data_IF_832584364531
#
_entry.id   IF_832584364531
#
_cell.length_a   1.000
_cell.length_b   1.000
_cell.length_c   1.000
_cell.angle_alpha   90.00
_cell.angle_beta   90.00
_cell.angle_gamma   90.00
#
_symmetry.space_group_name_H-M   'P 1'
#
loop_
_entity.id
_entity.type
_entity.pdbx_description
1 polymer ?
#
# COMPACT_ATOMS: atom_id res chain seq x y z
N UNK A 1 1.43 -4.44 -18.59
CA UNK A 1 1.88 -5.87 -17.65
C UNK A 1 1.48 -6.07 -16.52
N UNK A 2 0.91 -5.82 -15.27
CA UNK A 2 0.46 -6.47 -14.20
C UNK A 2 -0.44 -5.24 -13.34
N UNK A 3 -1.30 -5.91 -12.44
CA UNK A 3 -1.90 -5.57 -11.55
C UNK A 3 -1.39 -5.35 -10.20
N UNK A 4 -1.64 -4.33 -9.40
CA UNK A 4 -1.13 -4.52 -8.08
C UNK A 4 -2.21 -3.47 -7.12
N UNK A 5 -1.97 -3.92 -6.14
CA UNK A 5 -2.94 -3.28 -5.14
C UNK A 5 -1.78 -3.30 -3.55
N UNK A 6 -2.28 -2.88 -2.32
CA UNK A 6 -1.62 -2.95 -1.43
C UNK A 6 -2.65 -3.86 -0.31
N UNK A 7 -1.87 -4.47 0.34
CA UNK A 7 -1.51 -5.60 1.45
C UNK A 7 -0.51 -5.05 2.70
N UNK A 8 -0.80 -6.04 3.78
CA UNK A 8 -0.16 -6.37 5.10
C UNK A 8 1.35 -6.96 4.76
N UNK A 9 2.07 -7.25 5.50
CA UNK A 9 3.53 -7.92 5.79
C UNK A 9 3.87 -7.60 6.86
N UNK A 10 3.92 -8.68 7.86
CA UNK A 10 4.05 -8.33 8.98
C UNK A 10 5.63 -9.53 9.33
N UNK A 11 6.10 -8.87 10.40
CA UNK A 11 7.24 -9.65 10.41
C UNK A 11 7.15 -10.74 12.06
N UNK A 12 6.91 -11.93 11.64
CA UNK A 12 6.13 -13.34 12.43
C UNK A 12 7.26 -13.21 13.31
N UNK A 13 8.20 -13.13 13.67
CA UNK A 13 9.57 -13.09 14.00
C UNK A 13 9.36 -12.26 15.71
N UNK A 14 9.03 -10.96 15.08
CA UNK A 14 8.82 -9.91 16.18
C UNK A 14 7.53 -10.90 16.69
N UNK A 15 6.39 -10.66 16.29
CA UNK A 15 5.65 -11.23 16.66
C UNK A 15 5.32 -12.55 17.44
N UNK A 16 5.94 -13.30 17.33
CA UNK A 16 6.35 -14.48 18.36
C UNK A 16 6.86 -13.82 19.13
N UNK A 17 8.20 -12.83 19.19
CA UNK A 17 8.63 -12.55 20.26
C UNK A 17 8.17 -12.32 21.64
N UNK A 18 6.84 -10.88 20.61
CA UNK A 18 5.96 -10.45 21.63
C UNK A 18 5.24 -11.12 22.34
N UNK A 19 4.69 -12.44 21.29
CA UNK A 19 3.72 -12.83 22.08
C UNK A 19 2.45 -12.87 21.51
N UNK A 20 2.57 -11.85 20.44
CA UNK A 20 1.31 -11.43 19.70
C UNK A 20 1.17 -12.45 18.47
N UNK A 21 -0.08 -12.84 18.15
CA UNK A 21 -0.70 -13.29 16.74
C UNK A 21 -0.85 -12.20 15.57
N UNK A 22 -0.40 -12.67 14.44
CA UNK A 22 -0.28 -11.75 13.49
C UNK A 22 -2.47 -11.34 13.38
N UNK A 23 -2.57 -9.64 13.18
CA UNK A 23 -3.78 -9.35 13.66
C UNK A 23 -4.20 -9.91 12.14
N UNK A 24 -5.36 -10.13 12.07
CA UNK A 24 -6.87 -9.85 11.14
C UNK A 24 -7.99 -9.32 11.24
N UNK A 25 -7.79 -8.28 12.17
CA UNK A 25 -8.76 -7.52 12.79
C UNK A 25 -8.28 -5.97 13.09
N UNK A 26 -8.69 -4.65 13.14
CA UNK A 26 -8.68 -3.69 14.08
C UNK A 26 -8.36 -3.84 15.39
N UNK A 27 -9.10 -5.07 16.19
CA UNK A 27 -9.11 -4.47 17.68
C UNK A 27 -8.04 -5.58 17.98
N UNK A 28 -7.73 -7.00 17.09
CA UNK A 28 -6.68 -7.60 17.58
C UNK A 28 -5.38 -6.54 16.78
N UNK A 29 -4.93 -5.86 16.28
CA UNK A 29 -4.09 -4.62 16.30
C UNK A 29 -4.05 -4.01 16.66
N UNK A 30 -4.81 -3.29 17.48
CA UNK A 30 -4.97 -2.50 18.62
C UNK A 30 -4.36 -3.11 19.64
N UNK A 31 -4.91 -4.70 19.80
CA UNK A 31 -4.32 -4.91 21.08
C UNK A 31 -3.07 -5.26 20.80
N UNK A 32 -2.04 -5.70 19.66
CA UNK A 32 -1.02 -5.48 19.41
C UNK A 32 -0.46 -4.24 20.08
N UNK A 33 -0.68 -3.00 19.75
CA UNK A 33 0.05 -2.23 20.02
C UNK A 33 0.26 -1.86 21.15
N UNK A 34 -0.46 -2.13 22.28
CA UNK A 34 -0.59 -2.02 23.56
C UNK A 34 0.80 -3.27 24.23
N UNK A 35 0.72 -4.44 23.70
CA UNK A 35 1.70 -5.47 23.68
C UNK A 35 2.91 -4.88 23.33
N UNK A 36 3.20 -4.61 22.63
CA UNK A 36 4.58 -3.76 22.08
C UNK A 36 4.82 -2.50 22.51
N UNK A 37 4.21 -1.61 23.16
CA UNK A 37 4.08 -0.52 24.18
C UNK A 37 5.08 -0.97 25.45
N UNK A 38 4.14 -2.47 25.56
CA UNK A 38 4.83 -2.73 26.93
C UNK A 38 6.07 -3.50 26.52
N UNK A 39 6.64 -4.29 25.49
CA UNK A 39 7.73 -4.96 25.20
C UNK A 39 9.04 -3.60 25.05
N UNK A 40 8.58 -2.14 24.38
CA UNK A 40 9.61 -1.41 24.75
C UNK A 40 9.13 -0.34 23.23
N UNK A 41 9.26 1.00 24.09
CA UNK A 41 8.71 1.96 23.21
C UNK A 41 8.99 2.32 21.64
N UNK A 42 9.90 1.77 21.34
CA UNK A 42 10.34 1.85 19.92
C UNK A 42 9.88 0.87 19.19
N UNK A 43 8.66 -0.32 19.45
CA UNK A 43 8.59 -1.30 18.68
C UNK A 43 7.35 -0.98 18.36
N UNK A 44 6.95 -1.15 17.25
CA UNK A 44 5.85 -1.26 16.42
C UNK A 44 5.03 -2.02 15.76
N UNK A 45 3.98 -2.48 16.35
CA UNK A 45 3.24 -3.66 15.03
C UNK A 45 2.99 -3.04 13.46
N UNK A 46 3.12 -2.06 13.37
CA UNK A 46 3.09 -1.62 12.23
C UNK A 46 3.76 -0.22 11.88
N UNK A 47 4.19 0.10 10.59
CA UNK A 47 4.64 1.50 9.98
C UNK A 47 4.24 2.19 9.18
N UNK A 48 4.09 2.84 8.94
CA UNK A 48 3.20 3.77 7.99
C UNK A 48 3.91 5.23 7.60
N UNK A 49 4.66 5.50 6.15
CA UNK A 49 4.99 6.79 6.00
C UNK A 49 3.65 7.81 5.55
N UNK A 50 3.81 8.69 5.75
CA UNK A 50 2.66 10.21 5.13
C UNK A 50 1.90 9.19 3.85
N UNK A 51 2.41 8.33 2.99
CA UNK A 51 1.60 7.94 1.53
C UNK A 51 1.32 6.69 1.94
N UNK A 52 1.28 6.28 2.75
CA UNK A 52 1.05 4.96 3.43
C UNK A 52 -0.42 4.99 4.26
N UNK A 53 -0.14 5.98 5.11
CA UNK A 53 -1.04 6.58 5.89
C UNK A 53 -2.56 6.97 4.89
N UNK A 54 -2.36 7.75 3.83
CA UNK A 54 -3.15 8.11 3.64
C UNK A 54 -4.03 6.86 2.82
N UNK A 55 -3.35 5.94 1.69
CA UNK A 55 -3.41 4.89 1.75
C UNK A 55 -4.47 3.94 2.36
N UNK A 56 -4.17 4.10 3.69
CA UNK A 56 -4.92 2.66 4.71
C UNK A 56 -6.01 3.72 5.27
N UNK A 57 -5.88 4.75 5.11
CA UNK A 57 -7.30 5.88 5.25
C UNK A 57 -8.08 5.67 4.45
N UNK A 58 -7.82 5.76 3.06
CA UNK A 58 -8.73 5.33 1.85
C UNK A 58 -9.18 3.93 1.98
N UNK A 59 -8.83 3.00 2.15
CA UNK A 59 -8.80 1.36 2.27
C UNK A 59 -9.85 1.49 3.70
N UNK A 60 -9.82 2.16 4.71
CA UNK A 60 -10.69 2.04 5.78
C UNK A 60 -11.94 2.51 5.25
N UNK A 61 -11.73 4.06 4.90
CA UNK A 61 -13.32 4.56 4.28
C UNK A 61 -14.18 3.98 3.31
N UNK A 62 -13.25 3.30 2.26
CA UNK A 62 -13.72 2.40 1.15
C UNK A 62 -14.67 1.27 1.98
N UNK A 63 -13.93 0.44 3.01
CA UNK A 63 -14.90 -0.49 4.27
C UNK A 63 -15.79 -0.19 4.79
N UNK A 64 -15.83 1.60 4.97
CA UNK A 64 -17.26 1.73 5.80
C UNK A 64 -17.95 2.03 4.87
N UNK A 65 -17.65 2.52 3.60
CA UNK A 65 -18.88 3.27 3.16
C UNK A 65 -18.85 2.56 1.54
N UNK A 66 -18.38 1.62 1.21
CA UNK A 66 -18.58 0.73 0.14
C UNK A 66 -18.73 1.87 -1.16
N UNK A 67 -17.97 2.49 -1.14
CA UNK A 67 -17.40 3.42 -2.52
C UNK A 67 -16.00 4.21 -2.86
N UNK A 68 -15.42 3.92 -3.90
CA UNK A 68 -14.66 4.76 -4.40
C UNK A 68 -14.19 5.63 -3.81
N UNK A 69 -13.10 5.87 -3.78
CA UNK A 69 -12.40 7.45 -3.18
C UNK A 69 -12.58 9.03 -3.98
N UNK A 70 -12.41 8.32 -5.78
CA UNK A 70 -12.72 9.28 -6.93
C UNK A 70 -13.55 8.48 -7.84
N UNK A 71 -14.21 8.97 -8.33
CA UNK A 71 -14.89 8.50 -9.18
C UNK A 71 -15.71 9.75 -10.31
N UNK A 72 -14.84 9.78 -11.91
CA UNK A 72 -15.11 10.76 -12.61
C UNK A 72 -14.56 12.28 -12.54
N UNK A 73 -13.70 12.40 -11.50
CA UNK A 73 -12.93 13.26 -11.23
C UNK A 73 -13.50 13.93 -10.15
N UNK A 74 -14.14 13.38 -9.24
CA UNK A 74 -15.01 13.89 -7.89
C UNK A 74 -14.45 12.71 -6.66
N UNK A 75 -13.90 13.33 -5.90
CA UNK A 75 -13.95 12.70 -4.44
C UNK A 75 -15.82 12.61 -3.81
N UNK A 76 -15.87 11.33 -3.83
CA UNK A 76 -17.10 10.55 -3.01
C UNK A 76 -17.63 10.84 -1.24
N UNK A 77 -16.84 11.50 -0.67
CA UNK A 77 -16.58 11.69 0.63
C UNK A 77 -16.80 12.95 0.84
N UNK A 78 -17.69 13.04 1.81
CA UNK A 78 -17.67 14.58 2.00
C UNK A 78 -16.21 14.47 3.18
N UNK A 79 -16.15 16.03 3.63
CA UNK A 79 -15.28 16.54 4.72
C UNK A 79 -14.88 15.62 6.08
N UNK A 80 -16.68 15.85 6.59
CA UNK A 80 -16.69 14.67 7.88
C UNK A 80 -16.70 13.40 8.00
N UNK A 81 -16.67 12.73 6.34
CA UNK A 81 -16.20 11.19 6.28
C UNK A 81 -14.65 11.05 5.87
N UNK A 82 -14.10 11.96 5.81
CA UNK A 82 -12.42 12.47 5.50
C UNK A 82 -12.04 12.35 6.98
N UNK A 83 -12.60 13.34 7.50
CA UNK A 83 -12.40 13.54 8.98
C UNK A 83 -12.21 12.25 9.77
N UNK A 84 -13.13 12.07 9.88
CA UNK A 84 -13.38 10.24 10.54
C UNK A 84 -12.56 8.93 10.19
N UNK A 85 -11.81 9.15 8.30
CA UNK A 85 -10.59 8.34 8.35
C UNK A 85 -9.77 8.87 8.66
N UNK A 86 -9.19 10.41 8.86
CA UNK A 86 -8.06 11.10 9.45
C UNK A 86 -8.00 10.36 10.93
N UNK A 87 -9.01 10.50 11.39
CA UNK A 87 -9.03 10.09 13.01
C UNK A 87 -8.81 8.87 13.03
N UNK A 88 -9.46 7.93 12.40
CA UNK A 88 -8.55 6.54 12.31
C UNK A 88 -7.49 6.52 12.49
N UNK A 89 -6.88 7.36 11.31
CA UNK A 89 -5.31 7.11 11.20
C UNK A 89 -4.54 7.55 12.55
N UNK A 90 -5.14 8.66 13.15
CA UNK A 90 -4.96 8.94 14.55
C UNK A 90 -4.59 8.35 15.62
N UNK A 91 -6.21 7.31 15.42
CA UNK A 91 -6.68 6.49 16.51
C UNK A 91 -5.16 5.28 16.67
N UNK A 92 -4.99 4.90 15.62
CA UNK A 92 -3.62 3.92 15.27
C UNK A 92 -2.36 4.51 15.82
N UNK A 93 -2.06 6.00 15.79
CA UNK A 93 -1.06 6.24 16.58
C UNK A 93 -0.94 6.62 18.25
N UNK A 94 -2.04 7.24 18.49
CA UNK A 94 -2.39 6.54 19.81
C UNK A 94 -2.24 5.80 20.74
N UNK A 95 -2.80 4.46 20.33
CA UNK A 95 -2.89 3.39 20.71
C UNK A 95 -1.68 2.50 19.86
N UNK A 96 -0.49 3.38 19.88
CA UNK A 96 1.00 2.60 19.73
C UNK A 96 0.79 1.61 18.86
N UNK A 97 -0.01 1.62 17.67
CA UNK A 97 0.05 1.13 16.43
C UNK A 97 0.68 1.19 15.46
N UNK A 98 1.37 2.46 15.09
CA UNK A 98 1.86 2.94 14.24
C UNK A 98 2.74 4.16 15.07
N UNK A 99 4.19 4.23 14.53
CA UNK A 99 5.19 5.71 15.24
C UNK A 99 4.47 6.27 14.65
N UNK A 100 4.86 7.72 15.14
CA UNK A 100 4.41 9.26 14.75
C UNK A 100 5.69 9.43 13.40
N UNK A 101 4.92 10.60 12.58
CA UNK A 101 5.94 10.82 11.69
C UNK A 101 7.11 11.38 12.02
N UNK A 102 6.90 12.32 13.04
CA UNK A 102 7.95 12.73 13.88
C UNK A 102 9.42 11.70 14.05
N UNK A 103 8.70 10.12 14.34
CA UNK A 103 9.68 9.64 15.10
C UNK A 103 10.47 8.74 13.58
N UNK A 104 9.28 8.02 12.41
CA UNK A 104 9.69 7.44 11.64
C UNK A 104 11.15 8.64 10.62
N UNK A 105 10.65 10.05 10.48
CA UNK A 105 11.34 11.08 10.20
C UNK A 105 12.55 10.96 11.00
N UNK A 106 13.21 11.22 11.88
CA UNK A 106 13.63 10.93 13.40
C UNK A 106 14.65 9.89 13.09
N UNK A 107 14.28 8.67 11.89
CA UNK A 107 15.19 7.74 11.96
C UNK A 107 16.05 7.77 10.85
N UNK A 108 16.21 8.68 9.80
CA UNK A 108 16.97 8.97 9.28
C UNK A 108 16.85 8.16 7.80
N UNK A 109 15.93 7.53 7.65
CA UNK A 109 16.14 6.41 6.43
C UNK A 109 15.33 7.17 5.08
N UNK A 110 15.58 7.07 4.01
CA UNK A 110 14.73 7.72 2.97
C UNK A 110 13.71 6.48 2.35
N UNK A 111 13.57 5.21 2.55
CA UNK A 111 12.21 4.55 2.98
C UNK A 111 12.10 3.38 3.76
N UNK A 112 10.71 3.21 3.86
CA UNK A 112 10.83 2.02 5.01
C UNK A 112 12.00 0.58 4.85
N UNK A 113 11.76 0.07 4.18
CA UNK A 113 12.73 -0.90 3.35
C UNK A 113 14.35 -1.02 3.71
N UNK A 114 15.00 0.16 3.96
CA UNK A 114 15.72 0.71 4.28
C UNK A 114 16.14 1.13 5.74
N UNK A 115 15.22 1.35 6.12
CA UNK A 115 14.70 1.90 7.82
C UNK A 115 15.46 1.00 8.86
N UNK A 116 16.19 1.40 10.00
CA UNK A 116 16.94 0.17 10.73
C UNK A 116 16.02 -0.57 11.39
N UNK A 117 14.75 0.31 11.69
CA UNK A 117 13.89 -0.21 12.90
C UNK A 117 12.97 -1.22 12.01
N UNK A 118 12.76 -1.34 10.65
CA UNK A 118 12.47 -2.49 9.78
C UNK A 118 13.22 -3.93 9.85
N UNK A 119 14.32 -3.46 9.37
CA UNK A 119 15.42 -4.48 9.31
C UNK A 119 15.69 -4.96 10.68
N UNK A 120 15.02 -4.35 11.90
CA UNK A 120 16.17 -5.13 13.30
C UNK A 120 15.02 -5.38 13.79
N UNK A 121 13.67 -5.26 13.22
CA UNK A 121 12.00 -5.68 13.37
C UNK A 121 11.48 -5.22 14.78
N UNK A 122 12.16 -3.81 14.99
CA UNK A 122 10.83 -2.92 15.73
C UNK A 122 9.91 -2.34 15.44
N UNK A 123 9.86 -2.13 13.78
CA UNK A 123 8.69 -2.12 12.69
C UNK A 123 8.13 -3.17 12.80
N UNK A 124 7.35 -4.00 13.03
CA UNK A 124 6.94 -5.40 12.67
C UNK A 124 6.04 -5.58 11.62
N UNK A 125 5.36 -4.42 10.96
CA UNK A 125 4.15 -4.79 9.90
C UNK A 125 4.49 -3.49 8.99
N UNK A 126 4.15 -3.58 7.73
CA UNK A 126 4.18 -2.59 7.03
C UNK A 126 2.42 -2.74 6.16
N UNK A 127 2.21 -1.52 5.53
CA UNK A 127 0.82 -1.65 3.99
C UNK A 127 1.70 -1.44 3.34
N UNK A 128 1.78 -2.24 2.00
CA UNK A 128 2.30 -1.86 1.04
C UNK A 128 2.22 -2.94 -0.72
N UNK A 129 2.65 -2.21 -1.51
CA UNK A 129 2.33 -2.63 -2.66
C UNK A 129 2.99 -4.67 -2.73
N UNK A 130 2.01 -5.06 -3.34
CA UNK A 130 2.43 -6.27 -3.68
C UNK A 130 3.41 -6.81 -4.15
N UNK A 131 3.81 -6.10 -5.20
CA UNK A 131 4.91 -6.02 -5.90
C UNK A 131 6.23 -5.42 -5.30
N UNK A 132 6.08 -4.90 -4.01
CA UNK A 132 7.35 -4.96 -3.07
C UNK A 132 7.42 -5.99 -1.97
N UNK A 133 6.67 -6.80 -1.99
CA UNK A 133 7.02 -8.49 -0.76
C UNK A 133 8.43 -8.95 -1.03
N UNK A 134 8.85 -8.83 -1.86
CA UNK A 134 10.48 -9.28 -2.25
C UNK A 134 11.38 -8.55 -1.46
N UNK A 135 11.03 -6.77 -1.61
CA UNK A 135 12.17 -5.58 -1.44
C UNK A 135 12.25 -5.92 0.28
N UNK A 136 11.02 -5.90 0.95
CA UNK A 136 11.27 -5.57 1.98
C UNK A 136 11.39 -7.13 3.09
N UNK A 137 11.01 -8.36 2.44
CA UNK A 137 11.24 -9.38 3.10
C UNK A 137 13.21 -9.42 3.11
N UNK A 138 13.96 -8.94 1.60
CA UNK A 138 15.02 -9.02 1.77
C UNK A 138 15.70 -7.90 2.35
N UNK A 139 15.28 -6.73 2.79
CA UNK A 139 15.41 -6.06 3.84
C UNK A 139 15.77 -6.42 5.09
N UNK A 140 14.79 -7.38 5.64
CA UNK A 140 14.92 -8.03 6.58
C UNK A 140 15.42 -9.20 7.04
N UNK A 141 16.58 -9.96 6.42
CA UNK A 141 16.93 -10.79 6.00
C UNK A 141 17.65 -11.47 7.62
N UNK A 142 17.23 -12.60 7.83
CA UNK A 142 16.97 -13.73 8.80
C UNK A 142 15.91 -13.59 9.53
N UNK A 143 14.77 -12.58 9.43
CA UNK A 143 13.70 -12.53 9.44
C UNK A 143 12.23 -12.90 9.17
N UNK A 144 11.46 -13.92 9.79
CA UNK A 144 10.49 -14.36 8.48
C UNK A 144 9.31 -13.39 8.53
N UNK A 145 9.31 -12.74 7.08
CA UNK A 145 8.38 -11.75 6.85
C UNK A 145 6.97 -12.70 6.24
N UNK A 146 5.81 -12.60 7.04
CA UNK A 146 4.59 -12.99 6.12
C UNK A 146 3.44 -12.49 5.29
N UNK A 147 3.38 -12.51 4.24
CA UNK A 147 2.18 -11.61 3.65
C UNK A 147 0.58 -12.01 4.43
N UNK A 148 0.42 -10.75 5.27
CA UNK A 148 -0.42 -10.51 6.11
C UNK A 148 -2.23 -10.87 5.15
N UNK A 149 -3.26 -10.98 5.94
CA UNK A 149 -4.52 -10.79 5.30
C UNK A 149 -5.44 -9.29 5.02
N UNK A 150 -5.92 -8.92 4.53
CA UNK A 150 -7.11 -8.10 5.05
C UNK A 150 -7.64 -7.46 6.27
N UNK A 151 -7.41 -6.42 7.07
CA UNK A 151 -8.58 -6.54 8.22
C UNK A 151 -10.12 -6.37 7.69
N UNK A 152 -10.66 -7.39 8.46
CA UNK A 152 -12.18 -8.04 8.57
C UNK A 152 -13.10 -7.20 9.19
N UNK A 153 -12.98 -5.89 9.79
CA UNK A 153 -13.95 -5.73 10.96
C UNK A 153 -14.13 -3.72 10.77
N UNK A 154 -13.13 -3.47 9.46
CA UNK A 154 -13.01 -1.82 9.26
C UNK A 154 -14.30 -1.78 9.02
N UNK A 155 -15.42 -2.18 8.57
CA UNK A 155 -16.79 -2.21 7.48
C UNK A 155 -17.12 -2.89 7.42
N UNK A 156 -18.84 -2.84 6.74
CA UNK A 156 -19.60 -3.68 5.89
C UNK A 156 -18.66 -4.47 4.62
N UNK A 157 -17.95 -3.31 3.46
CA UNK A 157 -17.90 -3.52 2.78
C UNK A 157 -15.98 -4.11 2.62
N UNK A 158 -15.42 -4.88 1.62
CA UNK A 158 -13.82 -5.04 0.94
C UNK A 158 -13.56 -3.80 0.27
N UNK A 159 -12.80 -3.03 1.38
CA UNK A 159 -12.45 -1.66 1.00
C UNK A 159 -10.80 -2.44 0.17
N UNK A 160 -10.41 -0.97 0.05
CA UNK A 160 -8.92 -1.57 -0.29
C UNK A 160 -9.46 -1.36 -2.36
N UNK A 161 -8.00 -0.76 -3.18
CA UNK A 161 -8.34 -1.10 -4.49
C UNK A 161 -6.93 -1.64 -5.11
N UNK A 162 -6.49 -2.10 -6.22
CA UNK A 162 -6.34 -2.32 -7.31
C UNK A 162 -5.82 -1.45 -8.35
N UNK A 163 -4.38 -1.61 -9.15
CA UNK A 163 -4.34 -0.09 -9.90
C UNK A 163 -3.48 -1.17 -10.97
N UNK A 164 -3.70 -0.59 -12.30
CA UNK A 164 -2.38 -0.89 -13.28
C UNK A 164 -1.41 -0.81 -12.69
N UNK A 165 -0.20 -1.55 -12.29
CA UNK A 165 1.06 -1.40 -11.93
C UNK A 165 1.97 -0.79 -13.02
N UNK A 166 2.13 -1.37 -14.08
CA UNK A 166 3.12 -1.28 -14.87
C UNK A 166 2.02 -1.28 -16.37
N UNK A 167 2.64 -0.33 -17.72
CA UNK A 167 2.47 -0.79 -19.02
C UNK A 167 3.73 -0.23 -19.93
N UNK A 168 3.44 -1.06 -21.30
CA UNK A 168 4.23 -0.82 -22.01
C UNK A 168 3.72 0.79 -23.18
N UNK A 169 4.24 1.52 -23.45
CA UNK A 169 3.10 2.39 -24.26
C UNK A 169 4.29 2.56 -25.63
N UNK A 170 3.39 3.18 -26.76
CA UNK A 170 4.10 3.26 -27.87
C UNK A 170 4.28 4.82 -28.19
N UNK A 171 5.28 5.88 -28.21
CA UNK A 171 5.24 7.19 -28.15
C UNK A 171 4.35 7.30 -29.79
N UNK A 172 4.29 8.26 -29.29
CA UNK A 172 3.16 9.16 -30.55
C UNK A 172 3.99 9.49 -31.63
N UNK A 173 5.15 10.01 -31.86
CA UNK A 173 6.15 9.86 -32.81
C UNK A 173 7.19 8.86 -32.84
N UNK A 174 6.83 8.00 -33.06
CA UNK A 174 7.29 6.64 -33.12
C UNK A 174 6.94 6.32 -34.84
N UNK A 175 8.51 6.12 -35.24
CA UNK A 175 8.46 6.28 -37.03
C UNK A 175 7.91 5.16 -37.23
N UNK A 176 7.62 3.81 -36.50
CA UNK A 176 7.86 2.28 -36.42
C UNK A 176 6.65 1.56 -35.70
N UNK A 177 5.27 2.10 -35.80
CA UNK A 177 4.76 1.93 -34.71
C UNK A 177 4.04 0.21 -34.95
N UNK A 178 4.04 -0.40 -36.29
CA UNK A 178 3.75 -1.41 -36.09
C UNK A 178 4.85 -2.48 -35.76
N UNK A 179 6.22 -1.77 -35.85
CA UNK A 179 7.35 -3.32 -34.80
C UNK A 179 7.13 -2.71 -34.43
N UNK A 180 7.10 -1.63 -33.22
CA UNK A 180 6.83 -1.57 -31.80
C UNK A 180 5.48 -2.04 -31.26
N UNK A 181 4.34 -2.57 -31.86
CA UNK A 181 3.20 -3.28 -31.68
C UNK A 181 3.72 -4.88 -31.48
N UNK A 182 4.41 -5.16 -32.58
CA UNK A 182 5.01 -6.26 -32.29
C UNK A 182 5.80 -6.94 -31.21
N UNK A 183 6.42 -5.99 -30.67
CA UNK A 183 7.74 -5.81 -29.91
C UNK A 183 7.04 -6.39 -28.26
N UNK A 184 5.64 -5.15 -28.33
CA UNK A 184 4.91 -4.90 -27.00
C UNK A 184 4.11 -7.17 -27.03
N UNK A 185 3.72 -7.26 -28.67
CA UNK A 185 2.76 -8.06 -28.31
C UNK A 185 3.59 -9.86 -28.13
N UNK A 186 4.82 -9.59 -28.61
CA UNK A 186 5.70 -10.70 -27.96
C UNK A 186 6.40 -10.84 -26.64
N UNK A 187 6.29 -9.51 -26.21
CA UNK A 187 6.92 -9.02 -24.24
C UNK A 187 5.62 -9.38 -23.63
N UNK A 188 4.51 -9.29 -24.05
CA UNK A 188 3.18 -9.53 -22.85
C UNK A 188 2.16 -11.07 -23.74
N UNK A 189 2.78 -11.54 -24.87
CA UNK A 189 2.04 -13.06 -25.30
C UNK A 189 2.60 -13.78 -26.11
N UNK A 190 3.97 -13.67 -25.76
CA UNK A 190 4.80 -14.79 -26.19
C UNK A 190 5.29 -15.87 -25.30
N UNK A 191 5.72 -17.14 -25.33
CA UNK A 191 5.68 -18.24 -24.20
C UNK A 191 6.83 -18.18 -24.00
N UNK A 192 8.12 -17.71 -25.10
CA UNK A 192 9.35 -17.77 -24.57
C UNK A 192 9.58 -16.43 -24.11
N UNK A 193 8.89 -15.09 -24.07
CA UNK A 193 8.99 -13.82 -23.32
C UNK A 193 8.39 -13.98 -21.73
N UNK A 194 7.58 -14.82 -21.67
CA UNK A 194 7.07 -14.99 -19.91
C UNK A 194 7.37 -16.37 -19.83
N UNK A 195 8.31 -16.89 -20.18
CA UNK A 195 9.47 -18.21 -19.38
C UNK A 195 10.66 -16.94 -18.99
N UNK A 196 11.26 -15.74 -19.50
CA UNK A 196 12.24 -15.41 -19.66
C UNK A 196 12.12 -14.35 -18.22
N UNK A 197 10.68 -13.49 -18.37
CA UNK A 197 10.64 -12.68 -17.56
C UNK A 197 9.73 -13.25 -15.84
N UNK A 198 9.10 -14.10 -16.09
CA UNK A 198 8.33 -14.92 -14.97
C UNK A 198 7.71 -14.03 -14.24
N UNK A 199 7.87 -13.45 -12.90
CA UNK A 199 7.15 -12.86 -12.21
C UNK A 199 7.84 -11.29 -11.92
N UNK A 200 9.14 -10.91 -12.59
CA UNK A 200 10.20 -9.97 -12.25
C UNK A 200 9.62 -8.62 -12.37
N UNK A 201 8.38 -8.48 -13.67
CA UNK A 201 7.52 -7.48 -13.56
C UNK A 201 6.30 -7.49 -12.90
N UNK A 202 6.15 -8.23 -11.78
CA UNK A 202 4.54 -8.51 -10.98
C UNK A 202 4.10 -9.66 -11.92
N UNK A 203 2.79 -10.17 -11.43
CA UNK A 203 2.31 -11.32 -11.77
C UNK A 203 1.39 -10.87 -13.06
N UNK A 204 1.63 -11.69 -14.31
CA UNK A 204 1.58 -11.11 -15.73
C UNK A 204 -0.17 -11.00 -15.43
N UNK A 205 -0.61 -9.94 -16.46
CA UNK A 205 -2.30 -9.94 -16.74
C UNK A 205 -2.30 -10.46 -18.20
N UNK A 206 -1.39 -11.06 -19.17
CA UNK A 206 -1.66 -11.77 -20.21
C UNK A 206 -1.99 -13.42 -19.62
N UNK A 207 -3.33 -13.67 -20.62
CA UNK A 207 -3.71 -14.82 -19.98
C UNK A 207 -3.18 -16.10 -20.32
N UNK A 208 -2.10 -16.05 -21.47
CA UNK A 208 -0.74 -16.67 -21.99
C UNK A 208 0.65 -16.59 -21.63
N UNK A 209 0.49 -15.49 -20.83
CA UNK A 209 2.16 -15.23 -20.10
C UNK A 209 2.03 -16.15 -18.11
N UNK A 210 0.72 -15.51 -18.20
CA UNK A 210 -0.02 -16.67 -16.97
C UNK A 210 0.10 -17.66 -16.88
N UNK A 211 -0.05 -18.64 -17.82
CA UNK A 211 -0.58 -19.85 -18.21
C UNK A 211 1.00 -20.57 -17.57
N UNK A 212 1.95 -19.58 -19.26
CA UNK A 212 2.78 -20.09 -19.29
C UNK A 212 4.02 -20.35 -18.04
N UNK A 213 4.06 -19.22 -17.29
CA UNK A 213 4.67 -18.67 -16.12
C UNK A 213 4.56 -19.60 -15.17
N UNK A 214 2.97 -19.66 -14.80
CA UNK A 214 2.28 -21.04 -13.90
C UNK A 214 3.02 -22.32 -14.02
N UNK A 215 2.79 -22.77 -15.11
CA UNK A 215 3.08 -24.23 -16.22
C UNK A 215 5.25 -24.25 -15.50
N UNK A 216 5.68 -23.45 -15.92
CA UNK A 216 6.78 -23.76 -15.54
C UNK A 216 7.46 -23.10 -14.23
N UNK A 217 6.39 -23.18 -13.35
CA UNK A 217 6.96 -22.84 -12.15
C UNK A 217 7.42 -21.48 -11.84
N UNK A 218 7.44 -20.37 -12.06
CA UNK A 218 8.00 -19.32 -11.75
C UNK A 218 7.06 -18.27 -11.39
N UNK A 219 5.69 -18.75 -10.87
CA UNK A 219 4.37 -17.89 -10.19
C UNK A 219 4.92 -18.55 -8.99
N UNK A 220 6.01 -18.15 -7.94
CA UNK A 220 6.15 -18.17 -6.60
C UNK A 220 6.70 -17.37 -5.76
N UNK A 221 6.38 -17.69 -4.44
CA UNK A 221 6.91 -16.78 -3.60
C UNK A 221 5.79 -15.45 -3.52
N UNK A 222 6.21 -14.65 -1.76
CA UNK A 222 5.59 -13.54 -1.58
C UNK A 222 4.69 -12.85 -2.47
N UNK A 223 5.18 -12.15 -3.51
CA UNK A 223 4.68 -11.68 -4.85
C UNK A 223 3.68 -12.12 -4.90
N UNK A 224 3.67 -13.63 -5.40
CA UNK A 224 2.52 -14.41 -6.11
C UNK A 224 1.29 -14.19 -5.28
N UNK A 225 1.66 -14.86 -3.61
CA UNK A 225 0.91 -14.79 -2.91
C UNK A 225 0.17 -13.48 -2.48
N UNK A 226 0.76 -12.51 -2.43
CA UNK A 226 0.43 -11.04 -2.06
C UNK A 226 -0.67 -10.47 -3.30
N UNK A 227 0.01 -10.87 -4.58
CA UNK A 227 -1.09 -10.39 -5.68
C UNK A 227 -2.38 -11.08 -5.14
N UNK A 228 -2.46 -12.32 -4.86
CA UNK A 228 -3.54 -13.65 -5.16
C UNK A 228 -4.43 -13.59 -4.52
N UNK A 229 -4.05 -12.96 -3.07
CA UNK A 229 -4.67 -12.47 -2.18
C UNK A 229 -5.26 -10.92 -2.14
N UNK A 230 -4.30 -9.88 -3.07
CA UNK A 230 -5.17 -8.59 -3.18
C UNK A 230 -6.09 -8.82 -4.12
N UNK A 231 -5.55 -9.55 -4.70
CA UNK A 231 -6.95 -9.65 -6.52
C UNK A 231 -8.27 -10.41 -5.82
N UNK A 232 -8.12 -11.52 -4.73
CA UNK A 232 -9.42 -12.13 -4.67
C UNK A 232 -9.91 -11.19 -3.30
N UNK A 233 -9.47 -10.21 -3.16
CA UNK A 233 -10.15 -9.17 -1.67
C UNK A 233 -10.79 -7.72 -2.63
N UNK A 234 -10.00 -6.98 -3.45
CA UNK A 234 -10.54 -5.72 -4.14
C UNK A 234 -10.93 -5.99 -5.00
N UNK A 235 -11.98 -5.01 -5.24
CA UNK A 235 -13.00 -4.75 -5.82
C UNK A 235 -13.38 -2.89 -6.19
N UNK A 236 -12.58 -2.41 -5.96
CA UNK A 236 -12.46 -0.53 -6.27
C UNK A 236 -10.98 -0.42 -6.99
N UNK A 237 -11.38 0.41 -7.69
CA UNK A 237 -9.74 0.68 -8.51
C UNK A 237 -9.43 2.58 -8.33
N UNK A 238 -8.32 2.35 -8.36
CA UNK A 238 -7.82 3.82 -8.17
C UNK A 238 -7.43 4.24 -9.24
N UNK A 239 -8.20 6.15 -9.08
CA UNK A 239 -8.10 6.81 -9.72
C UNK A 239 -6.69 7.06 -10.58
N UNK A 240 -6.16 7.31 -11.34
CA UNK A 240 -5.31 7.49 -12.18
C UNK A 240 -4.51 8.92 -11.31
N UNK A 241 -4.97 9.98 -11.42
CA UNK A 241 -4.53 11.06 -10.41
C UNK A 241 -4.50 11.21 -9.00
N UNK A 242 -4.92 10.35 -8.51
CA UNK A 242 -4.43 9.97 -6.90
C UNK A 242 -2.90 9.72 -6.40
N UNK A 243 -2.48 9.49 -7.96
CA UNK A 243 -0.87 9.24 -7.94
C UNK A 243 -0.40 10.29 -8.52
N UNK A 244 -1.15 11.63 -8.70
CA UNK A 244 -0.80 12.87 -9.45
C UNK A 244 0.74 13.66 -8.29
N UNK A 245 1.73 13.97 -8.63
CA UNK A 245 2.97 14.65 -8.30
C UNK A 245 2.60 15.48 -7.23
N UNK A 246 1.27 16.50 -7.84
CA UNK A 246 1.05 17.40 -6.64
C UNK A 246 0.58 16.64 -5.18
N UNK A 247 -0.11 15.90 -4.99
CA UNK A 247 -0.66 14.82 -4.30
C UNK A 247 0.34 14.16 -3.80
N UNK A 248 0.91 13.23 -4.21
CA UNK A 248 1.85 12.24 -3.39
C UNK A 248 3.54 12.35 -2.87
N UNK A 249 3.92 13.56 -3.97
CA UNK A 249 5.30 13.66 -3.56
C UNK A 249 5.40 14.70 -1.94
N UNK A 250 6.77 14.28 -1.63
CA UNK A 250 7.08 14.93 -0.46
C UNK A 250 6.47 16.21 0.11
N UNK A 251 6.48 16.91 -0.85
CA UNK A 251 5.88 18.35 -0.86
C UNK A 251 4.58 18.61 -1.03
N UNK A 252 3.90 17.42 -1.42
CA UNK A 252 2.10 16.88 -2.04
C UNK A 252 1.37 17.28 -0.61
N UNK A 253 0.40 17.22 -1.05
CA UNK A 253 -1.00 17.59 0.04
C UNK A 253 -1.04 16.34 0.80
N UNK A 254 -1.06 15.07 0.69
CA UNK A 254 -0.85 13.89 0.95
C UNK A 254 0.05 14.04 2.36
N UNK A 255 1.33 14.20 2.14
CA UNK A 255 2.62 14.81 3.02
C UNK A 255 2.27 15.59 4.08
N UNK A 256 1.21 16.61 3.68
CA UNK A 256 1.44 18.32 4.70
C UNK A 256 0.34 17.54 5.41
N UNK A 257 -0.58 16.65 4.72
CA UNK A 257 -1.95 16.87 5.33
C UNK A 257 -1.84 15.79 6.68
N UNK A 258 -0.57 14.08 6.21
CA UNK A 258 -0.63 13.33 7.49
C UNK A 258 0.50 13.82 8.41
N UNK A 259 1.30 14.34 7.95
CA UNK A 259 2.83 15.21 8.43
C UNK A 259 2.17 16.13 9.84
N UNK A 260 0.97 17.20 9.17
CA UNK A 260 0.51 18.40 10.32
C UNK A 260 -0.19 17.63 10.76
N UNK A 261 -0.95 16.86 10.76
CA UNK A 261 -2.29 15.77 11.50
C UNK A 261 -1.17 15.36 12.87
N UNK A 262 0.03 14.58 11.87
CA UNK A 262 0.44 13.92 13.23
C UNK A 262 1.22 14.68 14.05
N UNK A 263 1.85 15.92 13.35
CA UNK A 263 2.83 17.09 14.63
C UNK A 263 1.26 17.34 15.13
N UNK A 264 0.85 17.76 15.31
CA UNK A 264 -0.69 18.57 15.55
C UNK A 264 -0.86 19.80 15.10
N UNK A 265 -0.31 19.75 14.01
CA UNK A 265 -0.28 21.20 13.35
C UNK A 265 -1.62 21.64 12.69
N UNK A 266 -2.36 20.62 12.53
CA UNK A 266 -3.86 20.56 11.94
C UNK A 266 -4.82 19.87 12.99
N UNK A 267 -6.01 20.60 13.48
CA UNK A 267 -7.13 19.45 13.61
C UNK A 267 -7.19 18.57 12.55
N UNK A 268 -8.27 17.21 13.02
CA UNK A 268 -8.60 16.44 12.16
C UNK A 268 -9.64 17.02 11.35
N UNK A 269 -10.70 18.31 11.51
CA UNK A 269 -11.24 19.07 10.71
C UNK A 269 -10.71 19.48 9.70
N UNK A 270 -9.69 20.59 10.16
CA UNK A 270 -8.63 21.10 9.39
C UNK A 270 -7.70 20.80 7.92
N UNK A 271 -7.56 19.32 8.83
CA UNK A 271 -6.84 18.01 8.19
C UNK A 271 -7.43 17.95 6.83
N UNK A 272 -8.68 17.52 7.44
CA UNK A 272 -9.79 16.84 6.25
C UNK A 272 -10.78 18.14 5.21
N UNK A 273 -10.29 19.36 5.65
CA UNK A 273 -10.75 20.58 4.67
C UNK A 273 -9.73 20.64 3.64
N UNK A 274 -8.09 20.51 4.20
CA UNK A 274 -7.26 20.82 3.55
C UNK A 274 -6.97 19.29 2.16
N UNK A 275 -6.96 18.28 3.02
CA UNK A 275 -7.21 17.19 1.79
C UNK A 275 -8.53 17.26 0.84
N UNK A 276 -9.53 17.38 0.95
CA UNK A 276 -10.39 17.57 0.51
C UNK A 276 -9.99 18.78 -1.13
N UNK A 277 -10.13 19.95 -0.67
CA UNK A 277 -9.31 21.31 -1.59
C UNK A 277 -8.30 21.00 -2.19
N UNK A 278 -7.12 20.40 -1.53
CA UNK A 278 -6.06 20.10 -2.48
C UNK A 278 -6.25 18.92 -3.64
N UNK A 279 -6.92 17.99 -3.26
CA UNK A 279 -7.26 17.17 -3.98
C UNK A 279 -8.11 17.15 -5.08
N UNK A 280 -9.45 17.95 -4.49
CA UNK A 280 -10.11 18.56 -5.56
C UNK A 280 -9.71 19.10 -6.58
N UNK A 281 -8.60 19.96 -6.17
CA UNK A 281 -7.83 21.12 -7.01
C UNK A 281 -7.05 20.76 -8.31
N UNK A 282 -6.56 19.23 -7.97
CA UNK A 282 -5.86 18.04 -8.96
C UNK A 282 -6.65 17.26 -9.77
N UNK A 283 -7.77 16.89 -9.18
CA UNK A 283 -8.56 16.16 -9.88
C UNK A 283 -9.63 16.48 -10.94
N UNK A 284 -9.67 18.35 -10.79
CA UNK A 284 -10.47 19.00 -11.33
C UNK A 284 -9.78 19.50 -12.60
N UNK A 285 -8.33 19.29 -12.80
CA UNK A 285 -7.86 20.02 -13.82
C UNK A 285 -7.85 19.02 -15.15
#
# INVERSE_FOLDING_TARGET
>A
ISMTGRIFYWDKTTFDEIGCEIPTTLEELKACGEKFAAYGDDYYPLALGEYDRMILMVYYLESVYGTDWVTDGQINYTTDQIAEGLQFIQDLEDAHVIPSVATIAGDGAASLDQNQNWIDGHYAGIFEWDSSASKFASAAEGREIVVGDYLTDLGEYQGGYAKVSMCWAISATCEHPKEAALLVNFLMNNEEAAQILGSERGVPVSQIALKTANDAGLLNGQVVEANGKVLAWVSNSLDPKFEDSQLKSSDGVYYDVMAGLSYGDYTVEEAAQTLYDGVTAVISQ
#
